data_IF_520392741302
#
_entry.id   IF_520392741302
#
_cell.length_a   1.000
_cell.length_b   1.000
_cell.length_c   1.000
_cell.angle_alpha   90.00
_cell.angle_beta   90.00
_cell.angle_gamma   90.00
#
_symmetry.space_group_name_H-M   'P 1'
#
loop_
_entity.id
_entity.type
_entity.pdbx_description
1 polymer ?
#
# COMPACT_ATOMS: atom_id res chain seq x y z
N UNK A 1 -9.41 -55.08 -68.73
CA UNK A 1 -10.40 -55.75 -67.68
C UNK A 1 -9.83 -55.54 -66.19
N UNK A 2 -9.91 -54.91 -65.29
CA UNK A 2 -8.58 -54.98 -64.23
C UNK A 2 -8.89 -54.13 -63.12
N UNK A 3 -10.23 -52.86 -63.26
CA UNK A 3 -10.50 -52.65 -62.18
C UNK A 3 -11.38 -53.01 -60.99
N UNK A 4 -12.00 -53.64 -61.13
CA UNK A 4 -13.46 -55.04 -60.11
C UNK A 4 -12.67 -55.18 -59.42
N UNK A 5 -11.66 -55.79 -59.31
CA UNK A 5 -11.22 -57.04 -57.82
C UNK A 5 -10.41 -56.26 -57.13
N UNK A 6 -10.21 -55.10 -57.43
CA UNK A 6 -9.38 -53.77 -56.22
C UNK A 6 -10.49 -52.88 -55.21
N UNK A 7 -11.29 -53.18 -55.69
CA UNK A 7 -12.70 -52.39 -55.48
C UNK A 7 -13.87 -53.06 -54.76
N UNK A 8 -13.87 -54.48 -55.43
CA UNK A 8 -14.51 -55.36 -54.31
C UNK A 8 -13.68 -55.69 -53.37
N UNK A 9 -12.60 -55.78 -52.96
CA UNK A 9 -11.23 -55.98 -52.05
C UNK A 9 -11.70 -54.86 -50.80
N UNK A 10 -11.14 -53.70 -51.50
CA UNK A 10 -11.88 -52.57 -50.36
C UNK A 10 -12.80 -52.42 -49.99
N UNK A 11 -13.74 -53.03 -50.49
CA UNK A 11 -15.20 -52.92 -49.48
C UNK A 11 -15.47 -54.30 -48.80
N UNK A 12 -14.94 -55.12 -49.01
CA UNK A 12 -14.74 -55.95 -48.37
C UNK A 12 -13.67 -56.20 -46.91
N UNK A 13 -12.80 -55.18 -47.09
CA UNK A 13 -12.41 -54.84 -46.05
C UNK A 13 -12.99 -53.51 -45.15
N UNK A 14 -13.94 -52.88 -45.46
CA UNK A 14 -14.46 -52.14 -45.16
C UNK A 14 -15.60 -52.46 -44.59
N UNK A 15 -16.17 -53.86 -45.25
CA UNK A 15 -17.28 -54.79 -43.99
C UNK A 15 -16.83 -55.09 -43.36
N UNK A 16 -15.52 -55.90 -43.22
CA UNK A 16 -14.79 -56.37 -42.21
C UNK A 16 -14.41 -55.73 -40.95
N UNK A 17 -14.04 -54.59 -41.28
CA UNK A 17 -14.25 -53.63 -40.29
C UNK A 17 -15.07 -53.14 -39.55
N UNK A 18 -16.24 -52.88 -40.39
CA UNK A 18 -17.34 -52.43 -39.29
C UNK A 18 -18.15 -53.58 -38.51
N UNK A 19 -17.92 -54.55 -39.67
CA UNK A 19 -18.76 -55.73 -38.55
C UNK A 19 -17.55 -55.99 -37.06
N UNK A 20 -16.21 -56.01 -36.84
CA UNK A 20 -15.40 -55.67 -35.96
C UNK A 20 -15.84 -54.64 -35.25
N UNK A 21 -16.06 -53.18 -35.60
CA UNK A 21 -16.46 -52.21 -34.57
C UNK A 21 -18.34 -52.71 -33.65
N UNK A 22 -18.81 -53.14 -34.34
CA UNK A 22 -20.29 -53.52 -33.94
C UNK A 22 -20.00 -54.60 -33.03
N UNK A 23 -18.99 -55.73 -33.47
CA UNK A 23 -18.91 -56.54 -31.67
C UNK A 23 -18.02 -55.93 -31.05
N UNK A 24 -17.40 -55.20 -31.12
CA UNK A 24 -16.52 -54.18 -29.89
C UNK A 24 -17.77 -53.59 -29.13
N UNK A 25 -18.89 -52.69 -30.03
CA UNK A 25 -19.62 -52.43 -29.55
C UNK A 25 -20.54 -53.05 -28.61
N UNK A 26 -21.00 -54.21 -29.12
CA UNK A 26 -22.26 -55.47 -28.77
C UNK A 26 -21.39 -55.65 -27.30
N UNK A 27 -20.29 -56.40 -27.66
CA UNK A 27 -18.74 -56.42 -26.17
C UNK A 27 -18.72 -55.14 -24.90
N UNK A 28 -18.90 -54.07 -25.24
CA UNK A 28 -19.18 -52.94 -24.46
C UNK A 28 -20.07 -52.84 -23.77
N UNK A 29 -21.29 -52.72 -24.69
CA UNK A 29 -22.62 -52.81 -24.09
C UNK A 29 -23.03 -53.79 -23.09
N UNK A 30 -22.65 -55.03 -23.71
CA UNK A 30 -22.92 -56.35 -22.77
C UNK A 30 -22.11 -56.00 -20.87
N UNK A 31 -20.86 -55.98 -21.38
CA UNK A 31 -19.92 -55.22 -20.19
C UNK A 31 -21.02 -53.97 -19.08
N UNK A 32 -21.41 -53.27 -19.96
CA UNK A 32 -22.21 -52.08 -18.77
C UNK A 32 -23.67 -52.86 -18.21
N UNK A 33 -24.05 -53.51 -18.82
CA UNK A 33 -25.44 -54.23 -18.44
C UNK A 33 -25.18 -55.28 -17.52
N UNK A 34 -24.30 -56.05 -17.59
CA UNK A 34 -23.68 -57.01 -16.38
C UNK A 34 -23.01 -56.39 -15.49
N UNK A 35 -22.79 -55.38 -15.24
CA UNK A 35 -22.03 -54.64 -14.75
C UNK A 35 -22.71 -54.40 -13.01
N UNK A 36 -22.78 -55.49 -12.29
CA UNK A 36 -23.49 -55.42 -11.29
C UNK A 36 -23.73 -53.71 -9.94
N UNK A 37 -22.19 -53.21 -10.60
CA UNK A 37 -21.87 -51.73 -9.56
C UNK A 37 -22.46 -50.43 -10.80
N UNK A 38 -23.02 -50.71 -11.46
CA UNK A 38 -23.55 -50.02 -12.52
C UNK A 38 -24.76 -49.83 -11.96
N UNK A 39 -25.02 -47.75 -11.67
CA UNK A 39 -26.20 -47.17 -10.96
C UNK A 39 -27.31 -47.54 -11.84
N UNK A 40 -28.37 -47.68 -11.24
CA UNK A 40 -29.82 -47.46 -11.82
C UNK A 40 -30.16 -46.08 -12.28
N UNK A 41 -30.90 -46.33 -13.55
CA UNK A 41 -31.28 -44.93 -14.24
C UNK A 41 -32.10 -44.08 -13.38
N UNK A 42 -32.70 -44.35 -12.84
CA UNK A 42 -33.32 -43.53 -11.45
C UNK A 42 -32.19 -42.84 -10.64
N UNK A 43 -31.35 -43.53 -10.10
CA UNK A 43 -30.30 -42.77 -9.60
C UNK A 43 -29.68 -41.85 -10.23
N UNK A 44 -28.94 -42.46 -11.31
CA UNK A 44 -28.50 -41.27 -12.18
C UNK A 44 -29.22 -40.08 -12.47
N UNK A 45 -30.36 -40.37 -13.23
CA UNK A 45 -31.55 -38.66 -13.10
C UNK A 45 -31.98 -38.16 -11.97
N UNK A 46 -31.81 -38.73 -10.91
CA UNK A 46 -31.64 -38.35 -9.43
C UNK A 46 -30.52 -36.95 -9.25
N UNK A 47 -29.42 -37.64 -9.59
CA UNK A 47 -28.25 -36.98 -9.27
C UNK A 47 -28.19 -36.06 -10.57
N UNK A 48 -28.27 -35.79 -11.52
CA UNK A 48 -28.18 -35.09 -12.60
C UNK A 48 -29.46 -33.69 -12.11
N UNK A 49 -30.34 -34.47 -11.56
CA UNK A 49 -31.86 -32.95 -11.12
C UNK A 49 -31.07 -32.56 -10.26
N UNK A 50 -30.23 -32.99 -8.93
CA UNK A 50 -29.94 -32.71 -7.70
C UNK A 50 -28.79 -31.68 -7.91
N UNK A 51 -27.56 -32.00 -9.03
CA UNK A 51 -26.78 -30.94 -9.20
C UNK A 51 -27.11 -30.08 -10.21
N UNK A 52 -27.93 -29.81 -10.83
CA UNK A 52 -28.95 -28.43 -11.58
C UNK A 52 -29.49 -27.83 -10.47
N UNK A 53 -30.28 -28.33 -9.64
CA UNK A 53 -30.56 -27.95 -8.77
C UNK A 53 -29.60 -26.63 -8.07
N UNK A 54 -28.60 -27.61 -7.64
CA UNK A 54 -27.66 -26.86 -6.63
C UNK A 54 -27.36 -25.74 -7.41
N UNK A 55 -26.85 -25.85 -8.92
CA UNK A 55 -26.76 -24.92 -9.85
C UNK A 55 -27.27 -23.39 -9.90
N UNK A 56 -28.68 -23.91 -9.69
CA UNK A 56 -30.20 -22.95 -9.93
C UNK A 56 -30.22 -22.25 -8.36
N UNK A 57 -30.21 -22.98 -7.44
CA UNK A 57 -30.22 -22.14 -6.40
C UNK A 57 -28.70 -21.33 -5.96
N UNK A 58 -27.74 -21.99 -6.67
CA UNK A 58 -26.18 -20.79 -5.88
C UNK A 58 -26.83 -19.54 -6.78
N UNK A 59 -27.32 -19.60 -8.45
CA UNK A 59 -27.49 -18.63 -9.46
C UNK A 59 -28.50 -17.50 -8.08
N UNK A 60 -29.74 -18.43 -7.99
CA UNK A 60 -30.73 -17.58 -7.85
C UNK A 60 -30.38 -17.07 -6.62
N UNK A 61 -30.02 -17.61 -5.25
CA UNK A 61 -29.43 -17.03 -4.18
C UNK A 61 -28.37 -15.87 -4.03
N UNK A 62 -27.74 -15.87 -5.22
CA UNK A 62 -26.45 -14.78 -5.37
C UNK A 62 -26.58 -13.39 -4.80
N UNK A 63 -26.43 -13.14 -4.10
CA UNK A 63 -26.52 -11.55 -3.78
C UNK A 63 -25.09 -10.47 -3.91
N UNK A 64 -24.16 -11.19 -4.96
CA UNK A 64 -22.85 -10.56 -5.12
C UNK A 64 -23.19 -9.10 -5.48
N UNK A 65 -23.97 -9.06 -6.92
CA UNK A 65 -24.56 -7.67 -7.15
C UNK A 65 -24.55 -6.54 -6.27
N UNK A 66 -25.92 -6.81 -5.22
CA UNK A 66 -26.13 -6.23 -3.80
C UNK A 66 -25.06 -6.01 -3.20
N UNK A 67 -24.47 -6.99 -2.60
CA UNK A 67 -23.38 -6.71 -2.21
C UNK A 67 -22.01 -5.58 -2.57
N UNK A 68 -21.90 -5.35 -3.72
CA UNK A 68 -20.80 -4.71 -4.22
C UNK A 68 -21.65 -3.29 -4.46
N UNK A 69 -22.52 -3.13 -4.51
CA UNK A 69 -23.45 -1.84 -5.28
C UNK A 69 -23.49 -1.42 -3.46
N UNK A 70 -24.37 -1.99 -2.25
CA UNK A 70 -24.14 -1.25 -1.34
C UNK A 70 -22.41 -0.73 -0.79
N UNK A 71 -21.35 -1.65 -1.07
CA UNK A 71 -19.97 -1.20 -0.50
C UNK A 71 -19.55 -0.41 -1.07
N UNK A 72 -19.85 0.10 -2.74
CA UNK A 72 -19.68 0.94 -3.75
C UNK A 72 -20.20 2.21 -3.77
N UNK A 73 -21.77 1.88 -2.91
CA UNK A 73 -22.19 3.02 -2.32
C UNK A 73 -22.37 4.01 -1.40
N UNK A 74 -21.18 3.51 -0.59
CA UNK A 74 -20.70 4.01 0.39
C UNK A 74 -18.87 4.35 0.46
N UNK A 75 -18.41 4.67 -0.90
CA UNK A 75 -17.65 4.81 -1.47
C UNK A 75 -16.84 6.29 -1.09
N UNK A 76 -17.83 7.44 -1.38
CA UNK A 76 -17.40 8.66 -0.84
C UNK A 76 -17.18 8.77 0.46
N UNK A 77 -18.17 8.35 1.69
CA UNK A 77 -18.60 8.41 2.94
C UNK A 77 -17.02 7.50 3.53
N UNK A 78 -16.38 6.50 3.17
CA UNK A 78 -15.23 6.28 3.34
C UNK A 78 -14.03 7.04 2.62
N UNK A 79 -13.95 7.34 1.39
CA UNK A 79 -12.72 8.29 1.19
C UNK A 79 -12.82 9.68 2.02
N UNK A 80 -13.65 10.28 2.56
CA UNK A 80 -14.28 11.45 2.90
C UNK A 80 -13.55 11.13 4.53
N UNK A 81 -13.39 10.25 5.20
CA UNK A 81 -12.81 9.58 6.34
C UNK A 81 -12.07 9.08 6.68
N UNK A 82 -10.97 9.05 5.35
CA UNK A 82 -9.86 8.86 5.07
C UNK A 82 -9.60 6.53 5.51
N UNK A 83 -10.50 6.28 5.24
CA UNK A 83 -11.17 4.92 5.36
C UNK A 83 -10.80 4.16 4.36
N UNK A 84 -10.17 4.31 3.52
CA UNK A 84 -9.76 3.72 2.19
C UNK A 84 -9.36 2.34 2.50
N UNK A 85 -8.33 2.08 3.32
CA UNK A 85 -8.13 0.61 3.50
C UNK A 85 -9.27 -0.04 3.64
N UNK A 86 -10.69 0.20 4.84
CA UNK A 86 -11.70 -0.48 5.28
C UNK A 86 -12.36 -1.21 3.87
N UNK A 87 -12.60 0.50 3.00
CA UNK A 87 -13.02 0.22 1.95
C UNK A 87 -12.65 -0.96 0.81
N UNK A 88 -11.32 -1.10 1.23
CA UNK A 88 -10.73 -1.91 -0.01
C UNK A 88 -11.06 -3.60 0.90
N UNK A 89 -11.13 -3.75 2.28
CA UNK A 89 -11.61 -4.87 3.03
C UNK A 89 -12.77 -5.31 2.66
N UNK A 90 -13.68 -4.39 2.46
CA UNK A 90 -15.23 -4.82 2.00
C UNK A 90 -15.49 -5.26 0.67
N UNK A 91 -14.47 -4.84 -0.48
CA UNK A 91 -14.22 -5.05 -1.58
C UNK A 91 -13.92 -6.45 -1.61
N UNK A 92 -12.75 -6.74 -1.04
CA UNK A 92 -11.96 -8.00 -0.97
C UNK A 92 -13.05 -9.46 -0.73
N UNK A 93 -13.81 -8.92 0.26
CA UNK A 93 -14.58 -9.94 0.59
C UNK A 93 -15.84 -9.97 0.00
N UNK A 94 -15.78 -9.07 -1.08
CA UNK A 94 -17.30 -9.43 -1.99
C UNK A 94 -16.40 -10.40 -3.22
N UNK A 95 -15.26 -9.98 -3.82
CA UNK A 95 -14.07 -10.50 -4.15
C UNK A 95 -14.30 -11.97 -3.93
N UNK A 96 -13.65 -12.73 -2.56
CA UNK A 96 -14.05 -13.92 -2.08
C UNK A 96 -15.20 -14.69 -2.27
N UNK A 97 -16.22 -13.91 -1.81
CA UNK A 97 -17.83 -14.67 -1.84
C UNK A 97 -18.04 -15.11 -3.56
N UNK A 98 -17.28 -13.94 -4.78
CA UNK A 98 -17.54 -14.34 -5.84
C UNK A 98 -16.83 -15.61 -6.60
N UNK A 99 -15.42 -15.55 -5.93
CA UNK A 99 -14.55 -17.07 -6.32
C UNK A 99 -15.29 -17.83 -5.58
N UNK A 100 -15.88 -18.41 -4.43
CA UNK A 100 -16.22 -19.23 -3.59
C UNK A 100 -17.82 -19.63 -4.60
N UNK A 101 -18.62 -18.92 -4.94
CA UNK A 101 -19.78 -18.98 -5.83
C UNK A 101 -19.13 -19.79 -6.96
N UNK A 102 -18.08 -19.13 -7.63
CA UNK A 102 -17.85 -19.64 -8.81
C UNK A 102 -17.18 -21.20 -8.90
N UNK A 103 -16.23 -21.64 -7.93
CA UNK A 103 -15.72 -22.59 -7.39
C UNK A 103 -17.02 -23.59 -7.57
N UNK A 104 -18.21 -22.64 -6.78
CA UNK A 104 -19.51 -24.36 -6.23
C UNK A 104 -19.82 -24.35 -7.43
N UNK A 105 -20.30 -23.59 -8.37
CA UNK A 105 -20.87 -23.73 -9.37
C UNK A 105 -20.04 -24.37 -10.16
N UNK A 106 -18.71 -24.65 -10.41
CA UNK A 106 -17.48 -25.30 -11.51
C UNK A 106 -17.80 -26.79 -10.70
N UNK A 107 -17.86 -27.09 -9.23
CA UNK A 107 -17.99 -28.56 -8.78
C UNK A 107 -19.00 -28.97 -9.16
N UNK A 108 -20.22 -28.39 -9.13
CA UNK A 108 -21.82 -28.84 -9.26
C UNK A 108 -21.45 -29.25 -10.82
N UNK A 109 -21.10 -28.44 -11.88
CA UNK A 109 -21.35 -28.66 -13.02
C UNK A 109 -20.21 -29.73 -13.65
N UNK A 110 -19.14 -29.76 -12.82
CA UNK A 110 -18.51 -30.88 -13.26
C UNK A 110 -18.97 -32.44 -12.85
N UNK A 111 -19.49 -32.59 -11.64
CA UNK A 111 -20.51 -33.09 -11.05
C UNK A 111 -21.82 -34.01 -11.98
N UNK A 112 -22.23 -32.82 -12.65
CA UNK A 112 -23.06 -32.71 -13.42
C UNK A 112 -23.16 -33.54 -14.91
N UNK A 113 -21.95 -32.94 -15.52
CA UNK A 113 -21.21 -33.37 -16.95
C UNK A 113 -20.79 -34.73 -16.41
N UNK A 114 -20.32 -35.20 -15.86
CA UNK A 114 -19.76 -36.59 -15.46
C UNK A 114 -21.31 -37.38 -15.78
N UNK A 115 -22.14 -37.02 -14.74
CA UNK A 115 -23.26 -37.49 -14.88
C UNK A 115 -24.30 -37.55 -15.86
N UNK A 116 -24.23 -37.05 -16.78
CA UNK A 116 -24.81 -36.96 -18.23
C UNK A 116 -23.43 -37.94 -18.98
N UNK A 117 -22.25 -38.19 -19.31
CA UNK A 117 -21.89 -38.74 -19.26
C UNK A 117 -22.20 -39.97 -19.29
N UNK A 118 -22.48 -40.68 -18.05
CA UNK A 118 -22.53 -41.97 -17.26
C UNK A 118 -23.79 -42.25 -17.82
N UNK A 119 -24.89 -41.59 -17.65
CA UNK A 119 -26.02 -41.30 -18.74
C UNK A 119 -26.53 -41.96 -19.66
N UNK A 120 -25.43 -41.41 -20.29
CA UNK A 120 -24.92 -41.81 -22.10
C UNK A 120 -24.74 -43.15 -22.17
N UNK A 121 -23.86 -43.06 -21.22
CA UNK A 121 -23.42 -44.62 -21.50
C UNK A 121 -24.35 -45.75 -21.13
N UNK A 122 -25.78 -45.63 -20.32
CA UNK A 122 -26.68 -46.21 -20.30
C UNK A 122 -27.75 -46.67 -20.78
N UNK A 123 -28.25 -45.05 -21.58
CA UNK A 123 -28.97 -45.41 -22.84
C UNK A 123 -28.13 -46.31 -24.21
N UNK A 124 -26.51 -45.83 -24.06
CA UNK A 124 -25.71 -46.69 -25.37
C UNK A 124 -26.45 -48.17 -24.89
N UNK A 125 -26.69 -48.70 -23.95
CA UNK A 125 -26.25 -50.01 -23.41
C UNK A 125 -27.42 -50.79 -23.34
N UNK A 126 -28.89 -49.85 -23.07
CA UNK A 126 -30.27 -50.17 -23.24
C UNK A 126 -30.62 -49.26 -24.36
N UNK A 127 -31.16 -50.13 -25.51
CA UNK A 127 -31.89 -49.46 -26.58
C UNK A 127 -33.20 -48.77 -26.34
N UNK A 128 -34.36 -49.70 -25.18
CA UNK A 128 -35.20 -49.11 -24.83
C UNK A 128 -35.54 -47.67 -23.87
N UNK A 129 -34.09 -47.39 -23.11
CA UNK A 129 -34.08 -45.74 -22.92
C UNK A 129 -34.00 -44.93 -23.67
N UNK A 130 -35.56 -44.42 -24.10
CA UNK A 130 -35.66 -43.45 -25.16
C UNK A 130 -35.33 -42.49 -24.43
N UNK A 131 -34.76 -41.38 -24.69
CA UNK A 131 -34.52 -39.79 -24.02
C UNK A 131 -35.36 -38.93 -23.44
N UNK A 132 -36.91 -39.29 -23.13
CA UNK A 132 -37.60 -38.50 -23.04
C UNK A 132 -37.65 -37.94 -21.35
N UNK A 133 -36.34 -38.26 -20.76
CA UNK A 133 -35.96 -37.45 -19.35
C UNK A 133 -35.37 -36.59 -20.14
N UNK A 134 -34.69 -35.81 -21.16
CA UNK A 134 -34.02 -34.77 -21.44
C UNK A 134 -35.07 -33.49 -22.05
N UNK A 135 -36.61 -33.92 -22.02
CA UNK A 135 -37.63 -33.38 -22.79
C UNK A 135 -38.07 -32.32 -21.03
N UNK A 136 -37.78 -33.09 -19.76
CA UNK A 136 -38.65 -32.00 -18.85
C UNK A 136 -37.23 -31.08 -18.31
N UNK A 137 -37.92 -30.44 -17.33
CA UNK A 137 -36.96 -29.11 -16.60
C UNK A 137 -36.86 -29.40 -14.89
N UNK A 138 -35.96 -28.89 -14.65
CA UNK A 138 -35.55 -29.00 -12.96
C UNK A 138 -35.68 -27.81 -12.78
N UNK A 139 -35.99 -27.29 -11.56
CA UNK A 139 -36.71 -25.94 -11.20
C UNK A 139 -36.93 -24.58 -12.59
N UNK A 140 -37.20 -25.15 -13.93
CA UNK A 140 -37.65 -24.03 -14.84
C UNK A 140 -36.39 -24.03 -16.19
N UNK A 141 -35.21 -25.01 -15.53
CA UNK A 141 -34.06 -24.89 -16.32
C UNK A 141 -34.10 -26.40 -17.44
N UNK A 142 -34.23 -26.27 -18.72
CA UNK A 142 -34.01 -27.73 -19.62
C UNK A 142 -32.94 -28.63 -18.76
N UNK A 143 -33.24 -30.56 -19.10
CA UNK A 143 -32.24 -31.10 -18.63
C UNK A 143 -30.95 -31.73 -20.07
N UNK A 144 -31.75 -30.92 -20.78
CA UNK A 144 -30.95 -30.71 -22.31
C UNK A 144 -28.85 -30.57 -21.51
N UNK A 145 -28.59 -31.57 -22.03
CA UNK A 145 -27.10 -31.01 -21.51
C UNK A 145 -26.37 -30.26 -22.21
N UNK A 146 -27.11 -29.75 -23.56
CA UNK A 146 -26.30 -28.62 -24.12
C UNK A 146 -26.94 -27.42 -23.75
N UNK A 147 -28.58 -27.52 -23.38
CA UNK A 147 -28.74 -26.23 -22.86
C UNK A 147 -28.39 -25.87 -21.21
N UNK A 148 -28.13 -26.85 -20.44
CA UNK A 148 -27.56 -26.62 -19.18
C UNK A 148 -26.00 -26.61 -19.31
N UNK A 149 -25.26 -26.98 -19.96
CA UNK A 149 -23.69 -26.14 -20.42
C UNK A 149 -23.80 -24.99 -20.89
N UNK A 150 -24.56 -24.63 -21.62
CA UNK A 150 -24.42 -23.04 -22.07
C UNK A 150 -24.80 -22.13 -20.96
N UNK A 151 -26.10 -22.45 -19.99
CA UNK A 151 -26.62 -21.96 -18.71
C UNK A 151 -25.88 -21.60 -17.85
N UNK A 152 -24.62 -22.79 -17.81
CA UNK A 152 -24.03 -22.97 -16.74
C UNK A 152 -22.33 -21.96 -17.01
N UNK A 153 -21.92 -22.45 -18.49
CA UNK A 153 -20.76 -20.76 -19.37
C UNK A 153 -21.37 -19.93 -18.95
N UNK A 154 -22.43 -19.00 -19.23
CA UNK A 154 -23.15 -17.75 -18.92
C UNK A 154 -23.07 -17.22 -17.40
N UNK A 155 -23.22 -18.32 -16.65
CA UNK A 155 -23.33 -18.17 -15.12
C UNK A 155 -21.77 -17.78 -14.46
N UNK A 156 -20.85 -18.47 -15.58
CA UNK A 156 -19.72 -18.74 -15.12
C UNK A 156 -18.95 -17.28 -15.39
N UNK A 157 -19.03 -17.29 -17.28
CA UNK A 157 -18.63 -15.37 -17.54
C UNK A 157 -19.27 -14.48 -16.61
N UNK A 158 -20.48 -14.12 -16.58
CA UNK A 158 -20.95 -13.22 -15.80
C UNK A 158 -20.06 -13.18 -14.17
N UNK A 159 -19.66 -14.15 -13.56
CA UNK A 159 -19.20 -14.07 -12.36
C UNK A 159 -17.88 -13.52 -12.45
N UNK A 160 -17.28 -14.39 -13.43
CA UNK A 160 -15.91 -13.55 -14.02
C UNK A 160 -15.81 -12.19 -14.56
N UNK A 161 -16.55 -11.78 -15.02
CA UNK A 161 -16.84 -10.25 -15.30
C UNK A 161 -17.43 -9.35 -14.10
N UNK A 162 -18.08 -9.75 -13.35
CA UNK A 162 -18.10 -8.96 -12.47
C UNK A 162 -16.76 -9.37 -11.33
N UNK A 163 -16.27 -9.97 -10.75
CA UNK A 163 -15.16 -10.34 -10.27
C UNK A 163 -13.94 -9.05 -11.07
N UNK A 164 -13.84 -8.94 -12.41
CA UNK A 164 -13.08 -7.92 -13.05
C UNK A 164 -13.07 -6.68 -12.57
N UNK A 165 -14.36 -6.44 -12.63
CA UNK A 165 -14.98 -5.37 -11.65
C UNK A 165 -14.66 -5.23 -10.40
N UNK A 166 -14.93 -5.84 -9.46
CA UNK A 166 -14.57 -5.85 -8.60
C UNK A 166 -12.82 -5.63 -8.08
N UNK A 167 -12.24 -6.21 -8.81
CA UNK A 167 -10.47 -6.53 -9.08
C UNK A 167 -10.10 -4.82 -8.84
N UNK A 168 -10.93 -4.04 -10.55
CA UNK A 168 -10.32 -2.46 -11.19
C UNK A 168 -10.85 -1.78 -9.91
N UNK A 169 -12.14 -2.20 -8.93
CA UNK A 169 -12.71 -0.93 -7.63
C UNK A 169 -11.52 -1.61 -6.48
N UNK A 170 -10.87 -2.33 -6.41
CA UNK A 170 -9.95 -2.59 -5.59
C UNK A 170 -8.61 -2.01 -5.71
N UNK A 171 -8.22 -1.71 -6.97
CA UNK A 171 -7.09 -0.66 -7.46
C UNK A 171 -7.37 0.62 -6.82
N UNK A 172 -8.79 1.06 -7.75
CA UNK A 172 -8.44 2.21 -7.29
C UNK A 172 -9.02 2.63 -5.63
N UNK A 173 -9.16 1.86 -4.90
CA UNK A 173 -9.28 1.97 -3.10
C UNK A 173 -7.70 1.77 -2.49
N UNK A 174 -6.90 1.11 -3.49
CA UNK A 174 -5.29 0.97 -3.00
C UNK A 174 -4.73 2.66 -3.34
N UNK A 175 -5.10 3.31 -4.81
CA UNK A 175 -4.75 4.27 -4.80
C UNK A 175 -5.05 5.46 -3.88
N UNK A 176 -5.86 5.57 -3.72
CA UNK A 176 -7.00 6.57 -2.79
C UNK A 176 -6.16 5.94 -1.25
N UNK A 177 -5.98 4.76 -0.72
CA UNK A 177 -5.14 4.64 0.46
C UNK A 177 -4.12 5.05 0.22
N UNK A 178 -2.95 4.63 -0.99
CA UNK A 178 -1.63 5.87 -0.61
C UNK A 178 -1.82 7.09 -0.50
N UNK A 179 -2.72 7.83 -1.08
CA UNK A 179 -3.04 9.20 -0.96
C UNK A 179 -3.32 9.60 0.31
N UNK A 180 -3.98 8.94 1.20
CA UNK A 180 -4.45 9.11 2.32
C UNK A 180 -3.05 9.15 3.50
N UNK A 181 -2.36 7.95 3.25
CA UNK A 181 -0.74 7.57 3.98
C UNK A 181 -0.17 8.79 3.78
N UNK A 182 0.29 9.64 2.02
CA UNK A 182 0.73 11.00 2.18
C UNK A 182 0.09 11.83 2.85
N UNK A 183 -0.54 11.79 2.79
CA UNK A 183 -1.13 13.15 3.43
C UNK A 183 -0.85 13.30 4.94
N UNK A 184 -1.00 11.99 5.27
CA UNK A 184 -0.95 12.17 7.00
C UNK A 184 0.93 12.31 6.85
N UNK A 185 2.10 11.78 6.05
CA UNK A 185 3.34 11.89 6.19
C UNK A 185 3.43 13.75 5.95
N UNK A 186 2.65 14.46 5.21
CA UNK A 186 2.45 16.10 4.86
C UNK A 186 2.64 16.77 5.78
N UNK A 187 1.82 16.23 6.38
CA UNK A 187 0.69 16.91 7.64
C UNK A 187 1.74 16.81 8.83
N UNK A 188 2.38 15.71 9.28
CA UNK A 188 3.79 15.51 10.64
C UNK A 188 4.79 16.13 9.87
N UNK A 189 5.34 16.04 8.36
CA UNK A 189 6.28 17.02 8.27
C UNK A 189 6.10 18.78 8.31
N UNK A 190 5.10 18.86 8.27
CA UNK A 190 4.58 20.75 8.37
C UNK A 190 4.43 21.11 9.80
N UNK A 191 4.04 20.27 10.45
CA UNK A 191 4.28 20.20 12.31
C UNK A 191 5.49 20.72 12.47
N UNK A 192 6.20 19.93 12.13
CA UNK A 192 8.17 19.50 12.55
C UNK A 192 8.79 20.83 12.20
N UNK A 193 8.01 21.51 10.83
CA UNK A 193 8.76 22.37 10.41
C UNK A 193 8.22 23.92 10.95
N UNK A 194 6.70 23.38 11.30
CA UNK A 194 6.35 24.81 12.83
C UNK A 194 6.86 24.55 13.86
N UNK A 195 7.13 23.63 14.30
CA UNK A 195 8.14 23.32 15.41
C UNK A 195 9.57 24.28 15.45
N UNK A 196 10.09 23.56 14.14
CA UNK A 196 11.49 23.96 14.43
C UNK A 196 11.44 26.31 14.03
N UNK A 197 10.92 26.33 13.41
CA UNK A 197 10.74 27.47 12.96
C UNK A 197 10.25 28.81 14.51
N UNK A 198 9.77 27.90 15.28
CA UNK A 198 9.21 28.46 16.69
C UNK A 198 10.80 28.37 17.49
N UNK A 199 11.62 27.20 17.61
CA UNK A 199 12.92 27.21 18.01
C UNK A 199 13.68 28.19 17.52
N UNK A 200 13.91 28.11 16.49
CA UNK A 200 14.85 29.01 15.51
C UNK A 200 14.64 30.68 15.86
N UNK A 201 12.98 31.33 16.34
CA UNK A 201 12.97 32.36 16.48
C UNK A 201 13.04 32.64 17.80
N UNK A 202 12.86 31.77 18.54
CA UNK A 202 13.43 31.83 20.26
C UNK A 202 14.61 31.94 20.04
N UNK A 203 15.50 31.01 19.85
CA UNK A 203 17.60 31.41 19.50
C UNK A 203 17.64 32.80 18.96
N UNK A 204 17.49 33.32 17.58
CA UNK A 204 17.76 34.20 17.38
C UNK A 204 17.08 35.50 18.48
N UNK A 205 15.93 35.30 18.87
CA UNK A 205 15.67 35.81 20.44
C UNK A 205 16.85 36.68 21.23
N UNK A 206 17.36 35.47 21.35
CA UNK A 206 18.20 35.20 22.59
C UNK A 206 19.26 35.71 22.08
N UNK A 207 20.29 35.10 20.86
CA UNK A 207 21.52 35.73 20.64
C UNK A 207 21.42 37.43 20.21
N UNK A 208 20.14 38.08 20.05
CA UNK A 208 19.82 39.18 19.63
C UNK A 208 19.79 40.14 20.99
N UNK A 209 19.17 39.27 21.70
CA UNK A 209 19.50 39.90 23.70
C UNK A 209 20.66 40.22 24.24
N UNK A 210 21.20 39.18 24.05
CA UNK A 210 23.29 38.82 23.97
C UNK A 210 23.90 40.06 23.45
N UNK A 211 23.57 40.21 22.10
CA UNK A 211 24.24 40.57 21.68
C UNK A 211 24.09 42.81 21.92
N UNK A 212 22.66 42.50 21.99
CA UNK A 212 22.66 43.95 22.21
C UNK A 212 23.38 44.67 23.99
N UNK A 213 22.61 43.70 25.20
CA UNK A 213 23.81 42.98 26.48
C UNK A 213 25.35 43.54 26.12
N UNK A 214 26.00 42.24 25.06
CA UNK A 214 27.07 43.34 24.97
C UNK A 214 27.53 44.30 24.23
N UNK A 215 26.71 45.01 23.47
CA UNK A 215 27.09 46.36 22.75
C UNK A 215 26.89 47.52 24.40
N UNK A 216 25.69 47.24 25.39
CA UNK A 216 25.59 48.16 26.25
C UNK A 216 26.86 48.01 27.34
N UNK A 217 27.20 46.73 27.11
CA UNK A 217 28.59 46.53 28.21
C UNK A 217 29.72 47.37 27.74
N UNK A 218 29.64 46.77 26.03
CA UNK A 218 31.16 47.76 25.72
C UNK A 218 31.33 49.24 25.54
N UNK A 219 30.31 49.81 25.59
CA UNK A 219 30.04 51.63 25.70
C UNK A 219 29.84 51.77 27.48
N UNK A 220 29.33 50.67 28.48
CA UNK A 220 30.00 51.28 29.56
C UNK A 220 31.48 51.42 29.97
N UNK A 221 32.47 50.12 29.40
CA UNK A 221 33.99 50.21 29.66
C UNK A 221 34.26 51.50 28.87
N UNK A 222 33.54 52.12 27.70
CA UNK A 222 34.47 53.53 26.75
C UNK A 222 34.12 54.21 28.12
N UNK A 223 32.90 54.69 28.49
CA UNK A 223 32.80 55.75 29.25
C UNK A 223 33.39 55.37 30.55
N UNK A 224 33.78 54.52 31.20
CA UNK A 224 34.69 54.21 32.45
C UNK A 224 36.06 54.66 31.82
N UNK A 225 36.32 54.28 31.21
CA UNK A 225 37.96 54.50 30.09
C UNK A 225 37.90 55.97 30.31
N UNK A 226 37.11 56.65 29.63
CA UNK A 226 36.61 58.15 29.56
C UNK A 226 37.18 58.82 31.16
N UNK A 227 36.72 58.63 31.66
CA UNK A 227 36.24 58.85 32.74
C UNK A 227 37.97 59.17 33.56
N UNK A 228 38.32 58.00 33.47
CA UNK A 228 39.56 57.61 34.50
C UNK A 228 40.67 58.11 33.50
N UNK A 229 40.54 58.37 32.51
CA UNK A 229 41.39 59.23 31.53
C UNK A 229 41.21 60.74 32.35
N UNK A 230 40.13 60.98 32.00
CA UNK A 230 39.85 62.48 32.31
C UNK A 230 40.29 62.87 33.75
N UNK A 231 40.15 62.19 34.51
CA UNK A 231 40.47 62.06 36.32
C UNK A 231 41.97 62.25 36.10
N UNK A 232 42.69 61.09 35.72
CA UNK A 232 44.51 60.79 35.51
C UNK A 232 45.04 61.87 35.07
N UNK A 233 44.44 62.50 33.91
CA UNK A 233 45.02 63.59 33.08
C UNK A 233 45.08 65.25 34.14
N UNK A 234 44.08 65.59 34.74
CA UNK A 234 43.51 66.73 35.53
C UNK A 234 44.32 66.64 36.85
N UNK A 235 44.47 65.00 37.15
CA UNK A 235 45.37 64.64 38.37
C UNK A 235 46.90 65.09 38.07
N UNK A 236 47.65 64.48 36.76
CA UNK A 236 48.72 65.12 36.40
C UNK A 236 48.89 66.80 36.09
N UNK A 237 47.86 67.03 35.80
CA UNK A 237 47.88 68.74 35.77
C UNK A 237 47.97 69.75 37.12
N UNK A 238 47.54 68.91 37.66
CA UNK A 238 47.32 69.61 39.05
C UNK A 238 49.11 69.47 39.70
N UNK A 239 49.51 67.99 39.73
CA UNK A 239 50.70 68.10 40.11
C UNK A 239 51.74 68.29 39.39
N UNK A 240 51.78 68.92 38.05
CA UNK A 240 52.66 69.28 37.17
C UNK A 240 52.78 71.03 37.70
N UNK A 241 51.34 71.54 38.06
CA UNK A 241 51.19 72.89 38.22
C UNK A 241 51.86 73.14 39.85
N UNK A 242 51.79 71.75 40.89
CA UNK A 242 52.20 72.17 42.53
C UNK A 242 53.62 71.59 42.14
N UNK A 243 54.20 71.55 41.26
CA UNK A 243 55.96 71.25 41.66
C UNK A 243 57.03 71.44 40.40
N UNK A 244 57.51 72.92 40.58
CA UNK A 244 58.78 73.47 40.17
C UNK A 244 60.11 72.58 39.66
N UNK A 245 60.49 71.17 40.19
CA UNK A 245 62.11 70.88 39.88
C UNK A 245 62.30 69.44 40.11
N UNK A 246 61.00 68.32 39.66
CA UNK A 246 61.53 67.25 39.64
C UNK A 246 60.54 66.59 38.37
N UNK A 247 60.86 66.68 37.14
CA UNK A 247 60.03 66.11 36.25
C UNK A 247 60.37 64.77 35.61
N UNK A 248 61.57 64.38 35.91
CA UNK A 248 61.94 62.94 35.65
C UNK A 248 61.40 61.73 36.26
N UNK A 249 61.42 62.08 37.92
CA UNK A 249 60.79 61.19 38.67
C UNK A 249 59.15 61.21 38.41
N UNK A 250 58.78 62.18 38.26
CA UNK A 250 56.68 61.57 37.76
C UNK A 250 56.87 61.10 36.68
N UNK A 251 57.24 61.56 35.88
CA UNK A 251 57.40 60.81 34.17
C UNK A 251 57.29 59.13 34.32
N UNK A 252 58.27 58.74 34.67
CA UNK A 252 58.83 57.21 35.22
C UNK A 252 57.95 56.35 35.59
N UNK A 253 57.28 57.13 36.91
CA UNK A 253 56.23 56.73 38.01
C UNK A 253 54.70 56.54 36.75
N UNK A 254 54.45 57.78 36.34
CA UNK A 254 53.40 57.74 35.24
C UNK A 254 53.71 56.80 34.48
N UNK A 255 54.72 56.45 33.47
CA UNK A 255 54.77 55.65 32.56
C UNK A 255 54.94 54.20 33.20
N UNK A 256 55.14 53.95 34.64
CA UNK A 256 54.40 52.13 35.26
C UNK A 256 53.00 51.95 35.44
N UNK A 257 52.64 53.41 36.02
CA UNK A 257 51.20 53.18 36.26
C UNK A 257 50.53 53.37 34.70
N UNK A 258 50.49 53.84 33.87
CA UNK A 258 49.82 53.55 32.61
C UNK A 258 50.29 52.02 31.54
N UNK A 259 51.37 51.35 32.39
CA UNK A 259 52.02 50.46 32.08
C UNK A 259 51.34 49.05 32.50
N UNK A 260 51.09 49.32 33.97
CA UNK A 260 49.91 48.64 34.88
C UNK A 260 48.46 48.60 34.61
N UNK A 261 48.15 49.72 34.22
CA UNK A 261 46.48 50.09 33.90
C UNK A 261 46.26 49.45 32.25
N UNK A 262 47.28 49.36 31.42
CA UNK A 262 47.23 48.58 29.51
C UNK A 262 47.10 47.93 30.15
N UNK A 263 47.96 46.67 30.80
CA UNK A 263 48.40 45.40 30.80
C UNK A 263 46.74 44.56 31.53
N UNK A 264 46.35 45.55 32.45
CA UNK A 264 44.68 45.17 33.63
C UNK A 264 43.81 45.17 32.04
N UNK A 265 43.99 46.19 31.40
CA UNK A 265 42.98 46.42 30.17
C UNK A 265 43.36 45.59 29.12
N UNK A 266 44.04 44.98 28.59
CA UNK A 266 44.70 43.91 27.80
C UNK A 266 43.73 42.76 28.63
N UNK A 267 44.36 42.38 29.55
CA UNK A 267 43.81 41.60 30.36
C UNK A 267 42.39 41.10 30.32
N UNK A 268 41.52 42.26 30.82
CA UNK A 268 40.16 42.38 30.78
C UNK A 268 39.58 42.32 29.06
N UNK A 269 40.47 42.40 28.11
CA UNK A 269 40.08 42.38 26.76
C UNK A 269 39.89 41.12 25.98
N UNK A 270 41.26 40.78 26.70
CA UNK A 270 41.28 39.45 26.18
C UNK A 270 40.64 38.29 26.73
N UNK A 271 40.70 37.88 27.66
CA UNK A 271 39.09 37.41 28.53
C UNK A 271 37.74 37.55 27.91
N UNK A 272 37.33 38.10 27.44
CA UNK A 272 35.86 38.43 26.93
C UNK A 272 36.11 38.55 25.15
N UNK A 273 37.47 38.28 24.53
CA UNK A 273 37.29 38.07 23.30
C UNK A 273 37.59 36.18 23.25
N UNK A 274 38.01 35.76 24.11
CA UNK A 274 38.17 34.06 24.55
C UNK A 274 36.74 33.60 24.76
N UNK A 275 36.11 34.44 25.57
CA UNK A 275 34.93 33.98 25.78
C UNK A 275 33.95 34.41 24.29
N UNK A 276 33.81 35.30 23.64
CA UNK A 276 32.89 35.11 22.38
C UNK A 276 33.67 33.79 21.43
N UNK A 277 34.89 33.80 21.41
CA UNK A 277 35.37 32.64 20.43
C UNK A 277 34.91 31.38 20.80
N UNK A 278 34.76 31.00 22.67
CA UNK A 278 34.07 29.51 22.78
C UNK A 278 32.57 29.94 22.45
N UNK A 279 31.86 30.82 22.65
CA UNK A 279 30.07 30.83 22.26
C UNK A 279 30.53 30.88 20.91
N UNK A 280 31.17 31.54 20.10
CA UNK A 280 31.35 31.36 18.69
C UNK A 280 31.73 29.35 18.08
N UNK A 281 32.44 28.50 19.04
CA UNK A 281 32.28 27.70 18.37
C UNK A 281 31.20 26.25 19.08
N UNK A 282 30.86 26.83 19.99
CA UNK A 282 29.74 25.92 20.59
C UNK A 282 28.14 25.95 19.46
N UNK A 283 28.09 27.73 19.03
CA UNK A 283 27.04 27.69 17.93
C UNK A 283 27.44 26.66 16.84
N UNK A 284 28.49 26.73 16.56
CA UNK A 284 29.32 26.59 15.18
C UNK A 284 28.75 24.52 15.29
N UNK A 285 29.21 24.03 16.58
CA UNK A 285 29.18 22.84 16.80
C UNK A 285 27.02 22.39 16.58
N UNK A 286 26.50 22.89 17.53
CA UNK A 286 25.27 22.90 17.29
C UNK A 286 24.66 23.06 16.39
N UNK A 287 24.85 23.91 15.43
CA UNK A 287 23.88 23.84 13.74
C UNK A 287 24.63 22.83 13.42
N UNK A 288 26.06 22.57 13.48
CA UNK A 288 26.71 21.22 12.69
C UNK A 288 25.78 20.21 12.92
N UNK A 289 25.35 19.98 14.00
CA UNK A 289 24.90 18.66 14.97
C UNK A 289 22.75 18.37 14.24
N UNK A 290 22.60 19.55 14.70
CA UNK A 290 21.12 20.07 13.85
C UNK A 290 20.81 19.92 12.41
N UNK A 291 21.96 20.13 11.72
CA UNK A 291 21.96 19.76 10.48
C UNK A 291 22.39 18.32 10.21
N UNK A 292 22.96 17.67 10.59
CA UNK A 292 22.95 16.04 10.87
C UNK A 292 21.75 15.20 10.96
N UNK A 293 20.99 15.42 11.70
CA UNK A 293 19.79 15.25 12.40
C UNK A 293 19.04 15.78 11.01
N UNK A 294 18.56 17.00 10.25
CA UNK A 294 18.05 16.82 9.32
C UNK A 294 18.53 16.12 8.23
N UNK A 295 20.14 15.98 8.09
CA UNK A 295 20.24 14.87 6.82
C UNK A 295 20.08 13.33 7.12
N UNK A 296 19.87 12.53 7.86
CA UNK A 296 19.46 11.48 8.53
C UNK A 296 18.12 11.10 8.42
N UNK A 297 17.29 12.45 8.66
CA UNK A 297 15.49 12.20 8.32
C UNK A 297 15.15 12.55 7.52
N UNK A 298 15.98 13.03 6.31
CA UNK A 298 15.90 12.95 4.98
C UNK A 298 16.13 11.57 4.37
N UNK A 299 16.91 11.08 4.75
CA UNK A 299 17.55 9.60 3.95
C UNK A 299 16.81 8.59 4.17
N UNK A 300 16.11 8.68 5.21
CA UNK A 300 14.65 7.43 5.53
C UNK A 300 13.69 7.88 5.44
#
# INVERSE_FOLDING_TARGET
>A
MASNSTDDMFTKKRKAEERKLIEEIRYKRSCIRLAATFPAEEEIQKKIRNFLKVIVMLTRSNNLSDMFTKTRGKRPQHFAKLEATLYKCRLEQVHQAANVTMERIGAAAQGLSLTYDLYGLLVMADNNLANEFFNDTEEGVALEPSFTADFICKEVEFIKEFRSQVETEIREAELQEQRENHINAFVQTKEEIEHLYCEFKQYYTEIKGHARRLSENVHSIEEELRRDFKQGFAEIDKRITNQNENTHSIKEELRRDFKQYFAKLNKRITNQSENINSMRENLHREFGQCRKEIEEQIRD
#
